data_IF_378405112534
#
_entry.id   IF_378405112534
#
_cell.length_a   1.000
_cell.length_b   1.000
_cell.length_c   1.000
_cell.angle_alpha   90.00
_cell.angle_beta   90.00
_cell.angle_gamma   90.00
#
_symmetry.space_group_name_H-M   'P 1'
#
loop_
_entity.id
_entity.type
_entity.pdbx_description
1 polymer ?
#
# COMPACT_ATOMS: atom_id res chain seq x y z
N UNK A 1 4.75 26.14 16.12
CA UNK A 1 5.27 24.94 16.68
C UNK A 1 4.14 23.42 16.40
N UNK A 2 4.92 22.89 15.64
CA UNK A 2 4.00 21.89 15.22
C UNK A 2 3.97 20.47 16.62
N UNK A 3 2.92 20.46 17.18
CA UNK A 3 2.56 19.57 17.60
C UNK A 3 2.70 18.25 17.01
N UNK A 4 3.26 17.04 17.77
CA UNK A 4 3.42 15.95 17.16
C UNK A 4 2.01 15.32 18.00
N UNK A 5 0.86 15.20 16.33
CA UNK A 5 -0.12 14.61 16.70
C UNK A 5 -0.35 13.62 16.29
N UNK A 6 -0.77 12.34 16.88
CA UNK A 6 -1.47 11.27 16.20
C UNK A 6 -2.60 10.95 16.44
N UNK A 7 -3.38 10.43 15.49
CA UNK A 7 -4.80 10.20 15.71
C UNK A 7 -4.87 9.18 15.08
N UNK A 8 -5.69 7.97 15.57
CA UNK A 8 -5.90 6.81 14.63
C UNK A 8 -7.22 5.87 14.83
N UNK A 9 -8.29 5.71 14.64
CA UNK A 9 -9.31 5.64 14.19
C UNK A 9 -9.59 3.78 13.76
N UNK A 10 -9.84 2.91 14.35
CA UNK A 10 -10.06 1.78 13.37
C UNK A 10 -11.47 1.45 12.84
N UNK A 11 -11.42 0.85 11.44
CA UNK A 11 -12.55 0.79 11.33
C UNK A 11 -13.68 0.12 12.14
N UNK A 12 -15.10 0.47 11.85
CA UNK A 12 -16.00 0.28 12.82
C UNK A 12 -16.76 -0.84 12.25
N UNK A 13 -16.89 -1.65 10.92
CA UNK A 13 -17.98 -2.60 10.55
C UNK A 13 -16.97 -3.90 10.02
N UNK A 14 -16.15 -4.23 11.06
CA UNK A 14 -15.51 -5.55 10.90
C UNK A 14 -15.58 -6.72 11.61
N UNK A 15 -16.48 -6.38 13.08
CA UNK A 15 -16.83 -7.01 13.84
C UNK A 15 -15.89 -7.52 14.52
N UNK A 16 -14.58 -6.39 15.19
CA UNK A 16 -13.74 -6.85 15.22
C UNK A 16 -13.93 -5.47 16.55
N UNK A 17 -13.02 -5.39 17.52
CA UNK A 17 -12.64 -4.32 18.39
C UNK A 17 -12.16 -2.95 17.82
N UNK A 18 -13.37 -1.87 18.02
CA UNK A 18 -12.83 -0.65 17.86
C UNK A 18 -12.22 0.25 18.70
N UNK A 19 -11.12 0.72 18.23
CA UNK A 19 -9.89 1.37 19.12
C UNK A 19 -9.77 2.92 18.42
N UNK A 20 -9.89 3.58 19.13
CA UNK A 20 -9.39 5.06 18.73
C UNK A 20 -8.81 5.40 19.72
N UNK A 21 -6.96 5.77 19.14
CA UNK A 21 -6.36 6.97 19.95
C UNK A 21 -5.67 7.91 19.96
N UNK A 22 -5.76 9.09 20.20
CA UNK A 22 -5.32 9.83 19.75
C UNK A 22 -3.95 10.68 21.14
N UNK A 23 -2.76 10.76 20.67
CA UNK A 23 -1.21 11.35 21.21
C UNK A 23 -1.44 12.30 20.70
N UNK A 24 -1.09 13.11 21.77
CA UNK A 24 -0.47 14.56 21.55
C UNK A 24 0.59 14.96 22.72
N UNK A 25 1.22 16.08 22.44
CA UNK A 25 2.93 16.10 23.59
C UNK A 25 2.23 17.59 24.31
N UNK A 26 2.39 17.38 25.14
CA UNK A 26 1.83 18.52 26.11
C UNK A 26 3.21 19.59 26.30
N UNK A 27 3.25 20.83 26.06
CA UNK A 27 4.47 21.46 25.97
C UNK A 27 4.47 21.90 27.63
N UNK A 28 5.50 21.62 27.82
CA UNK A 28 5.78 21.21 29.95
C UNK A 28 5.94 22.70 30.36
N UNK A 29 4.84 23.29 31.07
CA UNK A 29 4.92 24.40 32.00
C UNK A 29 6.31 24.64 32.95
N UNK A 30 7.06 25.19 32.29
CA UNK A 30 8.05 26.28 33.20
C UNK A 30 9.33 25.97 33.63
N UNK A 31 9.25 24.57 34.46
CA UNK A 31 10.55 23.65 35.32
C UNK A 31 10.74 22.36 35.09
N UNK A 32 10.36 21.51 34.18
CA UNK A 32 10.72 20.41 33.77
C UNK A 32 10.81 20.16 32.38
N UNK A 33 12.29 20.04 32.11
CA UNK A 33 12.32 19.65 30.67
C UNK A 33 12.23 18.09 30.31
N UNK A 34 11.21 17.44 30.77
CA UNK A 34 10.42 16.27 30.39
C UNK A 34 9.19 16.69 29.13
N UNK A 35 9.58 15.70 28.21
CA UNK A 35 8.42 16.06 27.07
C UNK A 35 7.32 14.87 28.11
N UNK A 36 6.04 15.63 28.47
CA UNK A 36 4.68 14.71 28.58
C UNK A 36 4.28 14.39 27.53
N UNK A 37 3.61 13.62 27.48
CA UNK A 37 2.92 13.08 26.32
C UNK A 37 1.79 12.38 26.80
N UNK A 38 0.30 13.17 26.32
CA UNK A 38 -1.08 12.75 26.65
C UNK A 38 -1.43 11.32 25.97
N UNK A 39 -2.01 10.50 26.38
CA UNK A 39 -2.80 9.38 25.32
C UNK A 39 -4.23 9.66 25.71
N UNK A 40 -5.59 9.51 24.57
CA UNK A 40 -6.66 9.11 24.92
C UNK A 40 -6.59 8.14 24.21
N UNK A 41 -7.29 6.56 24.90
CA UNK A 41 -7.69 5.44 24.40
C UNK A 41 -9.15 5.10 24.11
N UNK A 42 -10.28 5.01 23.60
CA UNK A 42 -11.67 4.38 23.58
C UNK A 42 -11.09 3.26 22.69
N UNK A 43 -11.07 2.04 23.80
CA UNK A 43 -11.42 0.70 23.28
C UNK A 43 -13.20 -0.27 23.54
N UNK A 44 -12.69 -0.94 22.67
CA UNK A 44 -14.80 -1.25 23.36
C UNK A 44 -14.42 -2.66 24.39
N UNK A 45 -15.30 -2.78 24.98
CA UNK A 45 -15.16 -3.29 26.16
C UNK A 45 -14.48 -4.57 26.52
N UNK A 46 -14.57 -5.53 25.58
CA UNK A 46 -13.91 -6.68 25.18
C UNK A 46 -12.54 -6.54 24.87
N UNK A 47 -12.05 -5.53 24.39
CA UNK A 47 -9.75 -5.00 25.11
C UNK A 47 -9.84 -4.97 26.70
N UNK A 48 -9.23 -5.66 27.00
CA UNK A 48 -8.77 -5.46 28.25
C UNK A 48 -6.95 -5.35 27.82
N UNK A 49 -6.78 -4.19 28.28
CA UNK A 49 -5.39 -3.20 27.98
C UNK A 49 -4.69 -3.82 28.54
N UNK A 50 -4.86 -4.90 29.68
CA UNK A 50 -3.77 -5.69 30.36
C UNK A 50 -3.65 -6.30 29.60
N UNK A 51 -4.49 -7.62 28.69
CA UNK A 51 -3.75 -8.42 27.95
C UNK A 51 -3.25 -8.00 26.77
N UNK A 52 -3.21 -6.50 26.61
CA UNK A 52 -2.49 -6.30 25.13
C UNK A 52 -1.50 -6.00 25.68
N UNK A 53 -0.59 -5.47 26.74
CA UNK A 53 0.33 -4.96 27.09
C UNK A 53 1.13 -5.91 27.97
N UNK A 54 0.51 -7.07 28.91
CA UNK A 54 1.07 -7.73 29.72
C UNK A 54 1.97 -8.51 29.34
N UNK A 55 2.16 -8.94 28.11
CA UNK A 55 2.90 -10.16 27.25
C UNK A 55 4.45 -9.42 26.80
N UNK A 56 4.59 -7.76 26.81
CA UNK A 56 5.00 -6.81 25.82
C UNK A 56 6.59 -6.46 27.55
N UNK A 57 7.67 -6.59 27.73
CA UNK A 57 8.32 -6.03 28.38
C UNK A 57 8.94 -4.31 27.94
N UNK A 58 8.96 -3.50 28.83
CA UNK A 58 9.72 -2.13 28.37
C UNK A 58 10.89 -2.35 27.20
N UNK A 59 11.26 -2.14 26.33
CA UNK A 59 12.62 -1.69 25.89
C UNK A 59 13.69 -1.67 27.11
N UNK A 60 14.86 -2.18 26.84
CA UNK A 60 16.12 -1.75 27.81
C UNK A 60 16.75 -0.45 27.39
N UNK A 61 16.28 0.32 26.35
CA UNK A 61 17.09 1.17 25.69
C UNK A 61 16.68 2.30 25.75
N UNK A 62 15.95 2.96 26.84
CA UNK A 62 15.93 4.05 27.02
C UNK A 62 16.65 5.01 27.14
N UNK A 63 16.89 6.27 26.22
CA UNK A 63 17.50 7.70 26.01
C UNK A 63 16.10 8.93 26.63
N UNK A 64 16.77 9.96 26.68
CA UNK A 64 15.94 11.03 27.47
C UNK A 64 14.45 11.00 27.57
N UNK A 65 13.46 10.23 26.39
CA UNK A 65 12.08 10.28 26.26
C UNK A 65 11.74 9.42 27.41
N UNK A 66 10.40 9.88 27.78
CA UNK A 66 9.96 8.82 28.83
C UNK A 66 9.94 7.61 27.92
N UNK A 67 9.77 6.13 29.01
CA UNK A 67 10.59 5.00 28.62
C UNK A 67 8.30 4.61 27.78
N UNK A 68 7.59 5.36 27.86
CA UNK A 68 5.95 4.84 27.69
C UNK A 68 6.21 5.38 26.27
N UNK A 69 7.14 6.28 25.49
CA UNK A 69 6.43 6.73 24.39
C UNK A 69 6.50 5.63 23.22
N UNK A 70 5.20 5.96 22.37
CA UNK A 70 4.66 4.85 21.47
C UNK A 70 4.61 3.35 21.73
N UNK A 71 4.81 2.85 22.89
CA UNK A 71 4.94 1.30 23.55
C UNK A 71 3.21 1.18 23.55
N UNK A 72 2.39 1.53 23.80
CA UNK A 72 1.09 1.56 23.20
C UNK A 72 0.77 1.50 21.69
N UNK A 73 1.03 2.12 21.13
CA UNK A 73 0.79 2.13 19.65
C UNK A 73 1.35 1.23 19.02
N UNK A 74 2.86 0.94 19.43
CA UNK A 74 3.22 -0.37 18.76
C UNK A 74 2.51 -1.72 19.35
N UNK A 75 2.27 -1.85 20.76
CA UNK A 75 1.27 -2.48 21.18
C UNK A 75 0.08 -2.53 20.20
N UNK A 76 -0.56 -1.95 20.42
CA UNK A 76 -1.85 -1.77 19.26
C UNK A 76 -1.63 -2.32 17.65
N UNK A 77 -0.50 -2.06 17.34
CA UNK A 77 -0.17 -2.40 16.00
C UNK A 77 0.27 -3.67 16.01
N UNK A 78 0.63 -4.16 16.70
CA UNK A 78 1.01 -5.62 16.76
C UNK A 78 -0.13 -6.64 16.89
N UNK A 79 -1.01 -6.25 17.57
CA UNK A 79 -2.20 -7.21 18.53
C UNK A 79 -3.14 -6.79 16.52
N UNK A 80 -3.00 -5.82 16.35
CA UNK A 80 -4.22 -5.73 15.11
C UNK A 80 -3.03 -6.79 13.68
N UNK A 81 -1.95 -6.44 13.82
CA UNK A 81 -1.42 -7.72 12.64
C UNK A 81 -1.51 -9.29 12.99
N UNK A 82 -1.37 -9.06 13.97
CA UNK A 82 -1.92 -10.77 14.08
C UNK A 82 -3.46 -10.99 14.17
N UNK A 83 -4.34 -10.42 14.69
CA UNK A 83 -5.43 -10.84 14.26
C UNK A 83 -6.20 -10.52 13.04
N UNK A 84 -5.26 -9.90 12.13
CA UNK A 84 -5.11 -9.66 10.68
C UNK A 84 -5.04 -10.94 10.04
N UNK A 85 -3.70 -10.85 10.30
CA UNK A 85 -3.25 -12.39 9.69
C UNK A 85 -3.74 -13.67 9.58
N UNK A 86 -3.87 -13.81 11.13
CA UNK A 86 -4.58 -15.34 11.25
C UNK A 86 -6.78 -14.89 11.34
N UNK A 87 -7.48 -14.30 10.34
CA UNK A 87 -8.37 -13.87 10.20
C UNK A 87 -8.23 -14.27 8.28
N UNK A 88 -7.28 -13.77 7.64
CA UNK A 88 -6.68 -13.71 6.92
C UNK A 88 -6.87 -15.44 6.43
N UNK A 89 -5.80 -16.00 6.84
CA UNK A 89 -5.70 -17.41 7.12
C UNK A 89 -6.65 -18.08 6.89
N UNK A 90 -7.82 -18.05 8.12
CA UNK A 90 -8.97 -18.49 8.35
C UNK A 90 -10.40 -18.61 6.98
N UNK A 91 -9.62 -16.85 6.43
CA UNK A 91 -10.79 -16.76 5.42
C UNK A 91 -10.44 -17.20 3.86
N UNK A 92 -9.05 -17.69 3.47
CA UNK A 92 -8.52 -18.07 2.86
C UNK A 92 -8.71 -20.03 2.54
N UNK A 93 -8.51 -20.54 3.99
CA UNK A 93 -8.58 -21.81 4.09
C UNK A 93 -10.79 -22.05 3.90
N UNK A 94 -11.39 -21.47 4.57
CA UNK A 94 -13.02 -21.27 4.04
C UNK A 94 -12.80 -20.83 2.36
N UNK A 95 -12.24 -19.98 2.10
CA UNK A 95 -12.63 -19.68 0.33
C UNK A 95 -12.31 -21.13 -0.36
N UNK A 96 -10.89 -22.24 -0.09
CA UNK A 96 -10.31 -23.09 -0.74
C UNK A 96 -11.11 -24.65 -0.24
N UNK A 97 -11.89 -25.05 0.95
CA UNK A 97 -12.34 -25.65 1.66
C UNK A 97 -13.40 -26.35 0.73
N UNK A 98 -14.66 -24.67 0.88
CA UNK A 98 -15.72 -24.57 -0.27
C UNK A 98 -14.98 -24.88 -1.31
N UNK A 99 -14.25 -24.33 -2.53
CA UNK A 99 -14.05 -24.95 -3.82
C UNK A 99 -14.15 -26.48 -4.08
N UNK A 100 -13.40 -27.13 -2.87
CA UNK A 100 -13.16 -28.54 -3.12
C UNK A 100 -15.02 -29.33 -3.09
N UNK A 101 -16.00 -28.42 -2.20
CA UNK A 101 -17.35 -29.07 -2.52
C UNK A 101 -17.61 -28.32 -3.47
N UNK A 102 -17.79 -27.15 -4.00
CA UNK A 102 -18.30 -26.88 -5.51
C UNK A 102 -17.41 -27.47 -6.31
N UNK A 103 -16.38 -28.29 -6.54
CA UNK A 103 -16.00 -29.20 -7.53
C UNK A 103 -16.81 -30.59 -7.03
N UNK A 104 -16.83 -31.22 -6.04
CA UNK A 104 -17.04 -32.44 -5.65
C UNK A 104 -18.45 -32.69 -5.83
N UNK A 105 -19.62 -31.72 -5.50
CA UNK A 105 -21.30 -32.33 -5.81
C UNK A 105 -22.01 -31.74 -6.86
N UNK A 106 -21.72 -32.28 -8.03
CA UNK A 106 -22.35 -31.37 -9.26
C UNK A 106 -24.11 -31.61 -8.89
N UNK A 107 -24.89 -31.89 -7.65
CA UNK A 107 -26.24 -33.13 -7.86
C UNK A 107 -27.03 -32.20 -6.99
N UNK A 108 -27.01 -31.86 -5.71
CA UNK A 108 -27.99 -31.59 -4.60
C UNK A 108 -28.01 -30.20 -3.84
N UNK A 109 -26.76 -29.04 -4.03
CA UNK A 109 -26.93 -27.79 -3.31
C UNK A 109 -27.96 -26.67 -4.33
N UNK A 110 -28.85 -26.02 -3.37
CA UNK A 110 -29.14 -24.80 -3.81
C UNK A 110 -28.07 -23.88 -4.59
N UNK A 111 -28.16 -23.21 -5.42
CA UNK A 111 -27.39 -22.37 -6.24
C UNK A 111 -27.39 -20.92 -5.70
N UNK A 112 -28.61 -20.32 -4.73
CA UNK A 112 -28.71 -19.45 -4.65
C UNK A 112 -28.14 -19.44 -2.69
N UNK A 113 -28.19 -20.60 -2.24
CA UNK A 113 -26.99 -20.66 -1.25
C UNK A 113 -25.63 -20.52 -1.25
N UNK A 114 -25.17 -20.83 -2.26
CA UNK A 114 -23.51 -21.00 -3.08
C UNK A 114 -23.42 -19.48 -3.00
N UNK A 115 -24.26 -18.60 -3.68
CA UNK A 115 -24.30 -17.03 -4.08
C UNK A 115 -24.23 -16.57 -2.78
N UNK A 116 -25.29 -16.95 -2.03
CA UNK A 116 -25.27 -16.00 -0.57
C UNK A 116 -23.81 -15.98 0.41
N UNK A 117 -22.96 -17.36 0.00
CA UNK A 117 -21.97 -17.83 0.56
C UNK A 117 -20.93 -16.91 0.63
N UNK A 118 -20.51 -16.72 -0.90
CA UNK A 118 -19.55 -16.06 -1.87
C UNK A 118 -19.95 -14.51 -1.53
N UNK A 119 -20.72 -13.93 -1.41
CA UNK A 119 -21.30 -12.55 -0.99
C UNK A 119 -20.76 -12.25 0.30
N UNK A 120 -21.20 -13.41 1.20
CA UNK A 120 -20.10 -13.40 2.92
C UNK A 120 -19.11 -13.72 2.90
N UNK A 121 -18.55 -14.22 2.10
CA UNK A 121 -17.06 -14.17 1.68
C UNK A 121 -16.46 -13.00 1.46
N UNK A 122 -16.69 -12.26 0.56
CA UNK A 122 -16.30 -11.50 -0.05
C UNK A 122 -16.72 -10.15 0.60
N UNK A 123 -17.75 -9.99 1.53
CA UNK A 123 -18.31 -8.83 2.25
C UNK A 123 -17.10 -8.95 3.52
N UNK A 124 -16.58 -10.24 4.01
CA UNK A 124 -15.43 -10.51 5.29
C UNK A 124 -14.06 -10.30 4.79
N UNK A 125 -13.59 -10.52 3.22
CA UNK A 125 -12.32 -9.90 3.14
C UNK A 125 -12.78 -8.28 2.80
N UNK A 126 -13.60 -7.72 2.38
CA UNK A 126 -13.71 -6.31 2.34
C UNK A 126 -13.24 -5.43 3.94
N UNK A 127 -13.77 -6.27 4.63
CA UNK A 127 -14.00 -5.63 5.62
C UNK A 127 -12.30 -5.91 6.37
N UNK A 128 -11.63 -6.91 6.26
CA UNK A 128 -10.35 -7.65 6.70
C UNK A 128 -9.19 -6.63 5.94
N UNK A 129 -9.59 -6.46 4.51
CA UNK A 129 -8.89 -5.49 3.43
C UNK A 129 -8.52 -4.28 3.73
N UNK A 130 -9.94 -3.64 4.55
CA UNK A 130 -10.04 -2.10 5.46
C UNK A 130 -9.39 -2.35 6.81
N UNK A 131 -9.01 -3.26 7.44
CA UNK A 131 -7.93 -3.59 8.33
C UNK A 131 -7.06 -3.52 8.19
N UNK A 132 -6.50 -4.15 7.10
CA UNK A 132 -4.61 -4.24 6.17
C UNK A 132 -4.97 -2.71 6.20
N UNK A 133 -5.46 -2.18 5.47
CA UNK A 133 -4.86 -0.93 5.38
C UNK A 133 -4.81 0.24 5.98
N UNK A 134 -5.52 0.25 7.10
CA UNK A 134 -5.44 0.71 8.68
C UNK A 134 -4.20 0.73 9.25
N UNK A 135 -3.75 -0.54 9.27
CA UNK A 135 -2.75 -0.93 10.15
C UNK A 135 -1.19 -0.53 9.16
N UNK A 136 -1.36 -0.73 7.58
CA UNK A 136 -0.83 0.00 7.22
C UNK A 136 0.18 1.58 7.34
N UNK A 137 -1.30 2.53 7.28
CA UNK A 137 -1.18 4.07 7.74
C UNK A 137 -0.45 3.91 9.13
N UNK A 138 -1.35 3.36 9.61
CA UNK A 138 -0.84 3.01 11.28
C UNK A 138 0.51 3.20 11.09
N UNK A 139 1.13 2.19 10.70
CA UNK A 139 2.32 1.49 11.05
C UNK A 139 3.19 3.14 10.16
N UNK A 140 2.64 3.46 8.84
CA UNK A 140 3.90 4.64 8.32
C UNK A 140 3.83 6.28 9.09
N UNK A 141 2.66 5.91 9.67
CA UNK A 141 2.61 7.43 10.44
C UNK A 141 3.21 7.16 11.60
N UNK A 142 3.85 6.17 12.58
CA UNK A 142 4.53 5.75 13.42
C UNK A 142 5.67 6.16 13.20
N UNK A 143 6.58 5.46 12.41
CA UNK A 143 7.24 5.75 11.49
C UNK A 143 7.98 7.23 11.04
N UNK A 144 7.19 8.03 10.41
CA UNK A 144 7.16 8.99 10.07
C UNK A 144 7.22 10.06 11.58
N UNK A 145 6.46 10.02 12.70
CA UNK A 145 6.69 10.06 14.09
C UNK A 145 8.09 10.29 14.68
N UNK A 146 8.84 8.90 14.65
CA UNK A 146 9.76 8.76 14.96
C UNK A 146 11.20 9.40 13.84
N UNK A 147 10.59 9.38 12.52
CA UNK A 147 12.02 10.42 11.25
C UNK A 147 11.30 11.97 12.06
N UNK A 148 10.51 12.41 12.19
CA UNK A 148 10.45 13.47 12.93
C UNK A 148 10.65 13.90 14.01
N UNK A 149 11.11 13.20 15.13
CA UNK A 149 11.66 13.43 16.04
C UNK A 149 13.29 13.36 15.89
N UNK A 150 13.89 12.29 14.94
CA UNK A 150 15.52 12.49 14.56
C UNK A 150 15.59 13.51 13.49
N UNK A 151 14.74 14.36 13.17
CA UNK A 151 15.03 15.14 12.22
C UNK A 151 14.81 16.78 13.35
N UNK A 152 14.41 17.43 14.26
CA UNK A 152 14.10 17.86 14.58
C UNK A 152 15.21 17.70 15.81
N UNK A 153 15.99 16.85 16.07
CA UNK A 153 17.33 16.96 17.04
C UNK A 153 18.70 17.55 16.17
N UNK A 154 18.67 17.05 14.69
CA UNK A 154 19.58 17.34 13.74
C UNK A 154 19.34 19.08 13.74
N UNK A 155 18.62 19.59 13.27
CA UNK A 155 17.98 20.85 14.03
C UNK A 155 18.67 21.57 14.80
N UNK A 156 18.53 20.91 15.37
CA UNK A 156 18.83 21.38 17.08
C UNK A 156 20.16 22.04 17.52
N UNK A 157 21.20 21.42 16.69
CA UNK A 157 22.19 22.04 17.23
C UNK A 157 23.33 21.22 18.06
N UNK A 158 22.88 20.74 18.94
CA UNK A 158 23.06 20.02 19.84
C UNK A 158 23.43 18.77 19.99
N UNK A 159 24.26 18.07 18.82
CA UNK A 159 24.61 16.51 18.85
C UNK A 159 24.67 15.99 17.64
N UNK A 160 26.32 16.57 17.51
CA UNK A 160 27.14 15.41 16.50
C UNK A 160 27.32 14.52 17.39
N UNK A 161 27.33 13.87 18.55
CA UNK A 161 27.40 12.36 19.05
C UNK A 161 26.38 12.28 20.22
N UNK A 162 25.10 12.59 20.56
CA UNK A 162 24.20 12.16 21.15
C UNK A 162 23.53 10.96 20.56
N UNK A 163 23.28 10.02 21.43
CA UNK A 163 22.80 9.02 21.08
C UNK A 163 21.06 9.41 20.74
N UNK A 164 20.14 9.19 19.39
CA UNK A 164 18.72 9.12 19.29
C UNK A 164 17.81 9.04 20.70
N UNK A 165 16.56 10.30 20.58
CA UNK A 165 16.09 10.25 21.82
C UNK A 165 14.66 8.83 21.93
N UNK A 166 14.92 8.20 21.08
CA UNK A 166 14.03 7.23 21.01
C UNK A 166 14.32 5.32 21.02
N UNK A 167 13.95 4.95 21.46
CA UNK A 167 13.85 3.51 21.79
C UNK A 167 14.46 2.55 20.33
N UNK A 168 15.41 2.59 20.04
CA UNK A 168 15.74 1.81 18.38
C UNK A 168 15.14 0.23 18.06
N UNK A 169 15.03 -0.39 19.53
CA UNK A 169 14.59 -1.73 19.48
C UNK A 169 12.59 -1.32 19.31
N UNK A 170 11.81 -0.11 19.80
CA UNK A 170 10.76 0.00 19.22
C UNK A 170 10.53 0.29 17.95
N UNK A 171 11.48 0.78 16.97
CA UNK A 171 11.32 1.28 15.74
C UNK A 171 11.77 0.27 14.89
N UNK A 172 12.60 -0.69 15.07
CA UNK A 172 12.73 -2.29 14.45
C UNK A 172 11.53 -2.87 14.76
N UNK A 173 11.10 -2.99 16.03
CA UNK A 173 9.65 -3.74 16.13
C UNK A 173 8.71 -3.32 14.89
N UNK A 174 8.46 -2.26 15.25
CA UNK A 174 7.07 -1.14 14.35
C UNK A 174 7.83 -1.43 12.51
N UNK A 175 9.15 -1.47 12.64
CA UNK A 175 9.46 -1.81 10.66
C UNK A 175 9.27 -2.98 10.65
N UNK A 176 9.05 -3.89 11.64
CA UNK A 176 8.92 -5.81 11.39
C UNK A 176 7.40 -5.69 11.33
N UNK A 177 6.91 -5.41 12.55
CA UNK A 177 5.38 -5.52 11.66
C UNK A 177 4.93 -5.19 10.78
N UNK A 178 5.40 -3.85 10.36
CA UNK A 178 5.10 -3.32 8.58
C UNK A 178 5.53 -4.26 8.02
N UNK A 179 6.87 -5.66 7.68
CA UNK A 179 7.06 -6.33 6.86
C UNK A 179 6.19 -7.55 6.73
N UNK A 180 6.02 -7.81 8.27
CA UNK A 180 4.80 -9.04 8.05
C UNK A 180 3.67 -8.61 7.57
N UNK A 181 3.07 -7.21 8.01
CA UNK A 181 1.32 -7.13 7.39
C UNK A 181 1.82 -6.67 6.09
N UNK A 182 3.12 -6.23 4.75
CA UNK A 182 2.96 -6.33 3.91
C UNK A 182 2.96 -7.52 3.28
N UNK A 183 3.12 -8.93 3.41
CA UNK A 183 3.57 -10.34 3.14
C UNK A 183 1.90 -10.35 2.92
N UNK A 184 0.35 -10.09 3.77
CA UNK A 184 -1.04 -10.45 3.61
C UNK A 184 -1.28 -9.90 2.84
N UNK A 185 -0.21 -8.53 1.78
CA UNK A 185 -1.23 -8.39 0.66
C UNK A 185 -1.42 -9.23 -0.20
N UNK A 186 -0.55 -10.26 -0.72
CA UNK A 186 -0.07 -11.30 -1.36
C UNK A 186 -1.96 -11.79 -1.36
N UNK A 187 -2.07 -12.80 0.14
CA UNK A 187 -2.90 -13.37 0.42
C UNK A 187 -4.20 -12.76 0.42
N UNK A 188 -4.09 -11.71 0.42
CA UNK A 188 -5.59 -10.64 0.30
C UNK A 188 -5.82 -10.25 -0.58
N UNK A 189 -4.74 -10.17 -2.15
CA UNK A 189 -5.23 -10.27 -3.73
C UNK A 189 -5.68 -11.39 -4.31
N UNK A 190 -5.10 -12.91 -3.50
CA UNK A 190 -5.62 -13.90 -3.99
C UNK A 190 -7.11 -14.10 -3.82
N UNK A 191 -7.71 -13.42 -2.92
CA UNK A 191 -8.85 -14.36 -2.13
C UNK A 191 -10.27 -13.54 -3.50
N UNK A 192 -9.80 -12.33 -3.92
CA UNK A 192 -11.02 -12.05 -4.94
C UNK A 192 -10.99 -12.34 -6.38
N UNK A 193 -9.47 -13.38 -6.59
CA UNK A 193 -9.34 -13.81 -7.89
C UNK A 193 -9.94 -15.50 -7.96
N UNK A 194 -10.03 -15.57 -6.43
CA UNK A 194 -10.53 -17.17 -6.19
C UNK A 194 -12.33 -17.34 -5.87
N UNK A 195 -12.66 -15.78 -5.02
CA UNK A 195 -14.36 -15.55 -5.64
C UNK A 195 -14.45 -15.11 -6.42
N UNK A 196 -14.37 -14.87 -7.73
CA UNK A 196 -14.77 -14.35 -9.20
C UNK A 196 -14.96 -15.91 -10.00
N UNK A 197 -14.01 -16.39 -9.97
CA UNK A 197 -13.69 -17.79 -10.70
C UNK A 197 -14.53 -18.46 -10.16
N UNK A 198 -15.04 -18.60 -8.51
CA UNK A 198 -16.16 -19.58 -8.27
C UNK A 198 -17.25 -18.89 -8.53
N UNK A 199 -17.82 -17.77 -9.04
CA UNK A 199 -18.90 -17.53 -9.24
C UNK A 199 -18.82 -17.63 -10.93
N UNK A 200 -17.91 -17.28 -11.44
CA UNK A 200 -18.14 -17.77 -12.73
C UNK A 200 -18.88 -19.22 -13.24
N UNK A 201 -17.73 -20.36 -12.62
CA UNK A 201 -18.09 -21.72 -12.30
C UNK A 201 -19.99 -22.00 -12.08
N UNK A 202 -20.23 -21.11 -11.03
CA UNK A 202 -21.71 -21.23 -10.22
C UNK A 202 -22.54 -20.55 -11.58
N UNK A 203 -22.36 -19.35 -12.27
CA UNK A 203 -23.26 -18.86 -13.01
C UNK A 203 -23.31 -20.03 -14.68
N UNK A 204 -22.35 -20.18 -14.45
CA UNK A 204 -22.00 -21.36 -16.02
C UNK A 204 -22.66 -22.63 -15.90
N UNK A 205 -22.92 -23.24 -15.12
CA UNK A 205 -23.64 -24.15 -14.26
C UNK A 205 -25.19 -23.73 -14.16
N UNK A 206 -25.36 -22.49 -13.79
CA UNK A 206 -26.66 -22.25 -14.25
C UNK A 206 -27.12 -22.29 -15.43
N UNK A 207 -26.65 -21.79 -15.71
CA UNK A 207 -26.53 -21.54 -18.02
C UNK A 207 -27.14 -22.83 -18.55
N UNK A 208 -26.21 -24.31 -18.14
CA UNK A 208 -26.68 -25.22 -18.48
C UNK A 208 -27.99 -25.65 -18.04
N UNK A 209 -28.49 -25.55 -17.19
CA UNK A 209 -29.66 -26.23 -15.91
C UNK A 209 -30.46 -25.04 -16.88
N UNK A 210 -30.37 -23.98 -17.05
CA UNK A 210 -31.64 -23.09 -17.52
C UNK A 210 -32.18 -22.95 -18.44
N UNK A 211 -31.51 -23.59 -19.44
CA UNK A 211 -32.34 -24.10 -20.66
C UNK A 211 -33.45 -25.05 -20.96
N UNK A 212 -33.88 -25.45 -19.53
CA UNK A 212 -34.86 -26.37 -19.15
C UNK A 212 -36.00 -25.61 -18.44
N UNK A 213 -35.46 -24.70 -17.66
CA UNK A 213 -36.52 -24.15 -16.75
C UNK A 213 -36.90 -22.71 -16.55
N UNK A 214 -37.96 -21.81 -17.16
CA UNK A 214 -38.42 -20.54 -16.54
C UNK A 214 -38.39 -20.59 -15.02
N UNK A 215 -37.82 -20.06 -14.19
CA UNK A 215 -37.60 -19.65 -12.84
C UNK A 215 -37.56 -18.11 -12.42
N UNK A 216 -37.99 -17.73 -11.63
CA UNK A 216 -38.07 -15.98 -11.70
C UNK A 216 -37.02 -15.83 -9.91
N UNK A 217 -36.12 -14.63 -10.25
CA UNK A 217 -36.36 -13.08 -9.55
C UNK A 217 -35.71 -13.10 -8.00
N UNK A 218 -35.24 -13.70 -7.41
CA UNK A 218 -34.61 -13.63 -6.08
C UNK A 218 -32.72 -13.86 -6.60
N UNK A 219 -32.47 -14.65 -7.24
CA UNK A 219 -30.77 -14.76 -7.83
C UNK A 219 -30.47 -13.49 -8.63
N UNK A 220 -31.66 -12.93 -9.11
CA UNK A 220 -30.86 -11.52 -9.76
C UNK A 220 -30.48 -10.09 -9.06
N UNK A 221 -30.98 -10.13 -7.80
CA UNK A 221 -30.33 -9.15 -6.94
C UNK A 221 -29.26 -9.70 -6.41
N UNK A 222 -28.93 -10.79 -5.71
CA UNK A 222 -27.67 -11.36 -5.20
C UNK A 222 -26.27 -11.30 -6.48
N UNK A 223 -26.64 -11.63 -7.82
CA UNK A 223 -25.93 -11.63 -8.43
C UNK A 223 -25.68 -9.99 -8.91
N UNK A 224 -26.45 -9.38 -9.11
CA UNK A 224 -26.30 -7.61 -9.29
C UNK A 224 -25.38 -7.10 -8.36
N UNK A 225 -25.30 -8.04 -6.82
CA UNK A 225 -24.74 -7.03 -5.75
C UNK A 225 -23.06 -7.81 -5.32
N UNK A 226 -23.02 -9.08 -5.86
CA UNK A 226 -21.95 -10.19 -6.13
C UNK A 226 -21.09 -9.25 -7.43
N UNK A 227 -21.79 -8.80 -8.48
CA UNK A 227 -20.89 -8.14 -9.52
C UNK A 227 -20.54 -6.90 -9.80
N UNK A 228 -21.59 -6.11 -8.93
CA UNK A 228 -20.76 -4.60 -7.83
C UNK A 228 -19.74 -5.03 -7.32
N UNK A 229 -19.78 -5.53 -6.46
CA UNK A 229 -18.56 -6.04 -5.06
C UNK A 229 -17.35 -6.66 -6.00
N UNK A 230 -17.28 -7.26 -7.03
CA UNK A 230 -16.14 -8.21 -8.06
C UNK A 230 -15.64 -6.85 -8.45
N UNK A 231 -16.57 -5.94 -9.21
CA UNK A 231 -16.08 -4.66 -9.67
C UNK A 231 -15.04 -3.65 -9.08
N UNK A 232 -15.64 -3.64 -7.94
CA UNK A 232 -15.08 -2.55 -6.82
C UNK A 232 -14.00 -3.35 -6.76
N UNK A 233 -13.58 -4.42 -6.38
CA UNK A 233 -12.35 -5.40 -5.80
C UNK A 233 -11.41 -4.72 -6.96
N UNK A 234 -11.93 -5.33 -8.30
CA UNK A 234 -11.16 -5.08 -9.63
C UNK A 234 -10.51 -3.76 -9.87
N UNK A 235 -11.33 -2.78 -9.66
CA UNK A 235 -11.34 -1.48 -9.48
C UNK A 235 -10.29 -0.98 -8.36
N UNK A 236 -10.43 -1.52 -7.54
CA UNK A 236 -9.06 -1.48 -6.32
C UNK A 236 -8.08 -1.89 -7.05
N UNK A 237 -7.67 -3.46 -7.35
CA UNK A 237 -6.53 -3.80 -7.45
C UNK A 237 -5.89 -3.01 -8.88
N UNK A 238 -6.61 -2.60 -9.89
CA UNK A 238 -6.22 -1.70 -10.74
C UNK A 238 -6.18 -0.77 -10.44
N UNK A 239 -5.76 0.31 -9.46
CA UNK A 239 -5.77 1.15 -8.67
C UNK A 239 -4.54 0.83 -8.11
N UNK A 240 -4.25 -0.06 -7.56
CA UNK A 240 -2.33 -0.26 -7.11
C UNK A 240 -1.89 -0.85 -7.71
N UNK A 241 -2.31 -1.73 -9.00
CA UNK A 241 -1.21 -1.66 -10.02
C UNK A 241 -0.95 -0.21 -10.67
N UNK A 242 -1.86 0.21 -11.13
CA UNK A 242 -1.31 1.83 -11.41
C UNK A 242 -0.66 2.73 -10.55
N UNK A 243 -0.71 2.76 -9.37
CA UNK A 243 0.30 3.25 -8.14
C UNK A 243 2.04 2.63 -8.45
N UNK A 244 1.91 0.77 -8.51
CA UNK A 244 3.06 0.68 -8.30
C UNK A 244 3.56 0.51 -10.14
N UNK A 245 2.93 0.96 -11.17
CA UNK A 245 3.27 1.48 -12.27
C UNK A 245 3.86 2.95 -12.36
N UNK A 246 3.53 3.77 -11.27
CA UNK A 246 4.26 5.07 -11.75
C UNK A 246 5.72 4.97 -10.93
N UNK A 247 5.65 3.95 -10.06
CA UNK A 247 7.31 4.38 -9.49
C UNK A 247 8.17 3.69 -10.83
N UNK A 248 7.83 2.41 -11.63
CA UNK A 248 8.58 2.12 -12.94
C UNK A 248 8.39 2.67 -13.58
N UNK A 249 7.93 4.07 -14.15
CA UNK A 249 7.57 5.16 -15.06
C UNK A 249 8.69 5.93 -14.63
N UNK A 250 9.32 6.04 -13.48
CA UNK A 250 10.40 7.62 -12.76
C UNK A 250 11.91 6.41 -13.02
N UNK A 251 11.83 5.01 -12.84
CA UNK A 251 13.05 4.37 -12.98
C UNK A 251 12.98 4.32 -14.14
N UNK A 252 12.36 3.91 -15.19
CA UNK A 252 12.47 3.81 -16.97
C UNK A 252 12.81 5.23 -17.39
N UNK A 253 12.28 6.27 -16.38
CA UNK A 253 12.71 7.82 -17.09
C UNK A 253 14.26 7.78 -16.91
N UNK A 254 14.87 7.65 -15.30
CA UNK A 254 16.16 7.60 -14.77
C UNK A 254 16.71 6.96 -15.71
N UNK A 255 16.20 5.87 -16.40
CA UNK A 255 17.73 4.96 -17.50
C UNK A 255 17.75 5.55 -18.71
N UNK A 256 16.32 6.24 -19.33
CA UNK A 256 16.26 7.24 -20.74
C UNK A 256 17.03 8.22 -20.39
N UNK A 257 17.34 8.88 -18.97
CA UNK A 257 18.56 10.10 -18.62
C UNK A 257 20.03 9.39 -18.49
N UNK A 258 20.28 8.28 -18.45
CA UNK A 258 21.69 7.79 -18.40
C UNK A 258 22.00 7.72 -19.49
N UNK A 259 20.82 6.76 -20.03
CA UNK A 259 21.85 5.62 -21.38
C UNK A 259 22.71 6.42 -22.24
N UNK A 260 22.27 7.65 -22.81
CA UNK A 260 22.68 8.27 -23.67
C UNK A 260 23.80 9.06 -23.35
N UNK A 261 23.61 9.73 -21.94
CA UNK A 261 25.30 9.55 -21.39
C UNK A 261 25.96 8.93 -20.61
N UNK A 262 25.78 7.61 -20.64
CA UNK A 262 26.67 6.25 -20.50
C UNK A 262 27.23 6.07 -21.71
N UNK A 263 26.48 5.77 -23.24
CA UNK A 263 26.90 5.64 -24.39
C UNK A 263 28.04 6.75 -24.76
N UNK A 264 27.70 7.57 -24.83
CA UNK A 264 29.12 9.01 -24.66
C UNK A 264 29.55 8.37 -23.75
N UNK A 265 30.09 8.51 -22.47
CA UNK A 265 31.18 8.26 -21.82
C UNK A 265 32.06 7.37 -22.24
N UNK A 266 31.10 5.65 -22.46
CA UNK A 266 32.23 4.59 -23.33
C UNK A 266 32.77 4.99 -24.51
N UNK A 267 32.55 5.60 -25.28
CA UNK A 267 32.86 6.07 -27.07
C UNK A 267 33.92 7.46 -26.31
N UNK A 268 33.68 8.27 -25.73
CA UNK A 268 35.17 8.70 -25.26
C UNK A 268 35.73 8.32 -24.44
N UNK A 269 35.72 7.03 -23.53
CA UNK A 269 36.78 6.19 -22.64
C UNK A 269 37.67 5.47 -23.83
N UNK A 270 37.34 5.25 -24.90
CA UNK A 270 37.82 4.28 -25.92
C UNK A 270 38.79 4.97 -26.47
N UNK A 271 38.05 6.66 -27.12
CA UNK A 271 38.84 7.26 -28.02
C UNK A 271 39.32 8.49 -27.25
N UNK A 272 39.37 8.96 -26.18
CA UNK A 272 39.96 10.28 -25.55
C UNK A 272 41.34 9.60 -24.34
N UNK A 273 41.82 8.21 -24.74
CA UNK A 273 42.74 7.90 -24.03
C UNK A 273 43.51 7.10 -24.77
N UNK A 274 44.79 8.61 -25.68
CA UNK A 274 45.67 7.79 -26.89
C UNK A 274 47.22 8.08 -25.98
N UNK A 275 47.76 6.95 -24.86
CA UNK A 275 48.66 7.44 -24.63
C UNK A 275 50.03 7.27 -25.07
N UNK A 276 49.47 7.47 -26.70
CA UNK A 276 51.01 7.90 -27.04
C UNK A 276 51.31 9.45 -27.39
N UNK A 277 51.62 10.44 -26.76
CA UNK A 277 51.95 11.91 -26.75
C UNK A 277 53.46 11.63 -26.70
N UNK A 278 53.80 12.21 -27.31
CA UNK A 278 55.51 12.36 -27.38
C UNK A 278 55.86 13.68 -26.03
N UNK A 279 56.40 13.23 -25.50
CA UNK A 279 57.04 14.41 -24.72
C UNK A 279 56.50 16.03 -24.78
N UNK A 280 55.65 16.26 -22.96
CA UNK A 280 55.72 17.52 -22.53
C UNK A 280 54.56 18.44 -23.04
N UNK A 281 53.09 17.96 -23.62
CA UNK A 281 52.14 18.60 -23.49
C UNK A 281 51.10 18.37 -22.12
N UNK A 282 50.15 18.68 -21.43
CA UNK A 282 49.55 18.90 -20.67
C UNK A 282 48.26 17.48 -21.00
N UNK A 283 48.52 16.24 -20.13
CA UNK A 283 47.83 15.15 -20.52
C UNK A 283 46.41 15.45 -19.85
N UNK A 284 45.91 16.95 -19.61
CA UNK A 284 44.60 16.91 -19.40
C UNK A 284 44.17 18.59 -19.50
N UNK A 285 42.68 17.92 -20.30
CA UNK A 285 41.75 19.22 -20.33
C UNK A 285 41.89 20.13 -21.49
N UNK A 286 41.48 19.58 -22.93
CA UNK A 286 40.71 20.68 -23.69
C UNK A 286 39.49 20.52 -24.61
N UNK A 287 39.48 18.86 -24.63
CA UNK A 287 38.59 18.40 -25.16
C UNK A 287 37.50 17.77 -24.43
N UNK A 288 37.40 17.89 -23.13
CA UNK A 288 36.24 17.69 -21.96
C UNK A 288 34.84 18.29 -22.46
N UNK A 289 35.06 19.78 -22.52
CA UNK A 289 33.95 20.51 -23.69
C UNK A 289 33.07 19.74 -24.18
N UNK A 290 33.44 19.18 -25.54
CA UNK A 290 33.08 18.09 -26.32
C UNK A 290 32.36 17.26 -26.13
N UNK A 291 32.69 16.74 -24.76
CA UNK A 291 31.59 15.50 -23.94
C UNK A 291 30.10 16.20 -23.56
N UNK A 292 30.41 17.57 -23.34
CA UNK A 292 28.95 18.24 -22.58
C UNK A 292 28.14 19.36 -24.11
N UNK A 293 29.12 19.00 -25.25
CA UNK A 293 28.25 19.76 -26.16
C UNK A 293 27.79 18.18 -27.31
N UNK A 294 27.98 17.23 -26.73
CA UNK A 294 27.61 16.09 -27.86
C UNK A 294 26.31 15.27 -26.78
N UNK A 295 26.65 15.36 -25.17
CA UNK A 295 26.16 14.27 -24.24
C UNK A 295 24.51 15.55 -24.18
N UNK A 296 24.14 16.72 -24.06
CA UNK A 296 23.77 17.67 -23.41
C UNK A 296 22.49 17.47 -24.46
N UNK A 297 22.60 17.87 -25.91
CA UNK A 297 21.49 17.42 -26.81
C UNK A 297 21.27 15.96 -27.39
N UNK A 298 22.07 15.32 -27.20
CA UNK A 298 21.68 14.09 -27.35
C UNK A 298 20.33 13.89 -25.98
N UNK A 299 21.11 14.07 -25.05
CA UNK A 299 20.15 13.88 -23.91
C UNK A 299 18.25 14.01 -23.90
N UNK A 300 18.89 15.87 -24.62
CA UNK A 300 17.58 16.61 -24.63
C UNK A 300 16.59 16.16 -25.89
N UNK A 301 17.26 15.45 -26.69
CA UNK A 301 16.74 14.91 -27.75
C UNK A 301 16.05 13.34 -27.42
N UNK A 302 16.47 13.02 -26.51
CA UNK A 302 16.01 11.44 -26.29
C UNK A 302 14.68 12.47 -25.00
N UNK A 303 14.40 13.30 -24.46
CA UNK A 303 13.93 13.66 -23.77
C UNK A 303 12.77 14.03 -24.72
N UNK A 304 12.74 15.12 -25.54
CA UNK A 304 12.04 15.92 -26.37
C UNK A 304 11.43 14.83 -26.70
N UNK A 305 11.77 13.44 -27.62
CA UNK A 305 11.06 12.40 -28.10
C UNK A 305 9.80 11.82 -27.23
N UNK A 306 10.54 11.74 -25.74
CA UNK A 306 9.90 11.00 -24.78
C UNK A 306 8.18 11.66 -24.41
N UNK A 307 9.01 12.78 -24.09
CA UNK A 307 7.40 13.96 -23.87
C UNK A 307 6.48 14.02 -24.98
N UNK A 308 6.93 14.68 -26.38
CA UNK A 308 6.19 14.07 -27.77
C UNK A 308 5.50 12.82 -27.72
N UNK A 309 5.92 12.00 -27.63
CA UNK A 309 5.58 10.46 -27.49
C UNK A 309 4.59 10.10 -26.80
N UNK A 310 4.85 10.83 -24.84
CA UNK A 310 4.05 10.30 -24.28
C UNK A 310 2.90 11.58 -24.20
N UNK A 311 2.96 12.64 -24.89
CA UNK A 311 1.71 13.65 -24.57
C UNK A 311 0.76 13.12 -26.11
N UNK A 312 1.22 12.56 -27.23
CA UNK A 312 0.59 12.03 -28.59
C UNK A 312 -0.18 10.58 -27.71
N UNK A 313 0.32 9.95 -27.18
CA UNK A 313 -0.28 8.91 -26.58
C UNK A 313 -1.54 9.43 -25.93
N UNK A 314 -1.25 10.18 -24.83
CA UNK A 314 -2.15 10.42 -23.88
C UNK A 314 -3.57 11.21 -25.04
N UNK A 315 -3.07 12.00 -25.69
CA UNK A 315 -3.93 12.63 -26.87
C UNK A 315 -4.96 11.57 -27.45
N UNK A 316 -4.06 10.30 -27.95
CA UNK A 316 -4.91 9.07 -28.55
C UNK A 316 -6.03 8.14 -27.66
N UNK A 317 -5.33 8.26 -26.72
CA UNK A 317 -6.46 8.00 -25.30
C UNK A 317 -7.56 8.67 -25.02
N UNK A 318 -7.65 10.13 -24.73
CA UNK A 318 -8.61 10.43 -24.65
C UNK A 318 -9.35 10.83 -25.70
N UNK A 319 -9.07 10.65 -27.14
CA UNK A 319 -10.29 10.51 -27.95
C UNK A 319 -10.96 9.26 -28.42
N UNK A 320 -10.82 8.20 -27.85
CA UNK A 320 -11.45 6.52 -27.88
C UNK A 320 -12.51 6.78 -26.67
N UNK A 321 -12.33 7.27 -25.52
CA UNK A 321 -12.73 7.37 -24.99
C UNK A 321 -14.15 8.67 -24.26
N UNK A 322 -13.65 9.45 -24.95
CA UNK A 322 -14.61 10.49 -25.90
C UNK A 322 -16.21 10.25 -26.30
N UNK A 323 -15.77 8.98 -27.51
CA UNK A 323 -16.81 8.83 -28.29
C UNK A 323 -17.86 7.34 -27.63
N UNK A 324 -17.88 7.06 -26.31
CA UNK A 324 -18.43 6.21 -25.92
C UNK A 324 -19.43 6.53 -24.70
N UNK A 325 -19.39 8.11 -24.73
CA UNK A 325 -20.74 8.72 -23.87
C UNK A 325 -21.42 9.45 -24.48
N UNK A 326 -22.04 8.85 -25.38
CA UNK A 326 -23.57 9.55 -25.61
C UNK A 326 -24.45 9.07 -24.28
N UNK A 327 -24.88 10.08 -23.90
CA UNK A 327 -25.91 9.58 -22.80
C UNK A 327 -27.35 9.27 -23.27
N UNK A 328 -27.56 7.77 -22.47
CA UNK A 328 -28.81 7.44 -23.03
C UNK A 328 -29.37 7.67 -21.68
N UNK A 329 -29.87 9.04 -22.38
CA UNK A 329 -31.43 10.02 -21.80
C UNK A 329 -32.32 8.86 -21.19
N UNK A 330 -32.65 8.33 -20.30
CA UNK A 330 -34.03 7.72 -20.18
C UNK A 330 -35.55 8.99 -20.06
N UNK A 331 -35.95 8.48 -21.29
CA UNK A 331 -37.30 9.74 -20.79
C UNK A 331 -38.11 9.03 -19.80
N UNK A 332 -38.52 10.11 -18.84
CA UNK A 332 -39.10 10.06 -17.86
C UNK A 332 -40.78 10.22 -18.38
N UNK A 333 -41.64 8.81 -18.54
CA UNK A 333 -42.60 8.62 -18.69
C UNK A 333 -43.36 8.78 -17.81
N UNK A 334 -44.64 10.13 -17.99
CA UNK A 334 -45.39 10.40 -16.86
C UNK A 334 -46.51 9.58 -17.35
#
# INVERSE_FOLDING_TARGET
MSAIGLILQTPADDDLPFIILSITRIPAETHQRSADWVCLLFAAPHITLKALLSDESFPSDYAPLAPDFMFLPAGILKWQVEQTRDRVAGLLEDVIEKEKVIFGMTNTFDVASIKNTLFEQGKKHLKLRNRWLFEQELAENMSRCFDEIARRQTRSGNSRNSPPTYSRILLQRVQTLVSLSRMLKQDLATIPSKIQAQHQMVTSSKHIRELGRNTLNPSNQIDARLNIMIAQNSAIAAEEARRDSSSMKTIAALTLIFLPATFVASIFSMSMFNWQAESGGLVTSRWIWVYFVIAIPLTLMVLVFWILWYKWTQAKYSKRHGKGSQMVVFPDSA
#
